data_IF_966380829126
#
_entry.id   IF_966380829126
#
_cell.length_a   1.000
_cell.length_b   1.000
_cell.length_c   1.000
_cell.angle_alpha   90.00
_cell.angle_beta   90.00
_cell.angle_gamma   90.00
#
_symmetry.space_group_name_H-M   'P 1'
#
loop_
_entity.id
_entity.type
_entity.pdbx_description
1 polymer ?
#
# COMPACT_ATOMS: atom_id res chain seq x y z
N UNK A 1 -12.03 -10.60 37.44
CA UNK A 1 -11.52 -10.02 36.08
C UNK A 1 -9.92 -10.17 35.76
N UNK A 2 -10.20 -10.95 34.74
CA UNK A 2 -8.68 -11.38 33.99
C UNK A 2 -8.18 -10.24 33.80
N UNK A 3 -6.80 -9.48 34.36
CA UNK A 3 -6.49 -8.38 33.58
C UNK A 3 -5.34 -8.88 32.13
N UNK A 4 -5.55 -8.76 31.11
CA UNK A 4 -5.20 -8.84 30.07
C UNK A 4 -3.91 -7.90 29.67
N UNK A 5 -2.65 -8.69 30.18
CA UNK A 5 -1.59 -8.02 29.66
C UNK A 5 -1.36 -8.15 28.16
N UNK A 6 -1.78 -7.16 27.28
CA UNK A 6 -1.35 -7.40 25.93
C UNK A 6 0.52 -6.85 25.79
N UNK A 7 1.38 -7.68 25.33
CA UNK A 7 2.48 -7.40 25.56
C UNK A 7 2.93 -6.25 24.56
N UNK A 8 3.77 -5.55 24.48
CA UNK A 8 4.43 -4.58 23.83
C UNK A 8 4.62 -4.97 22.52
N UNK A 9 5.32 -6.42 22.58
CA UNK A 9 5.42 -7.37 21.18
C UNK A 9 4.31 -7.25 20.25
N UNK A 10 2.88 -8.24 20.97
CA UNK A 10 2.08 -7.60 20.26
C UNK A 10 1.42 -6.92 19.75
N UNK A 11 1.21 -5.57 20.21
CA UNK A 11 0.82 -4.21 20.06
C UNK A 11 1.62 -3.38 19.19
N UNK A 12 3.18 -3.85 18.91
CA UNK A 12 3.72 -3.21 17.87
C UNK A 12 3.94 -4.32 16.51
N UNK A 13 3.80 -5.55 16.94
CA UNK A 13 3.00 -6.80 15.53
C UNK A 13 1.84 -5.89 14.86
N UNK A 14 0.78 -6.05 16.04
CA UNK A 14 -0.44 -5.34 15.36
C UNK A 14 -0.15 -3.89 14.40
N UNK A 15 0.41 -3.12 15.34
CA UNK A 15 0.33 -2.08 14.02
C UNK A 15 1.52 -2.00 12.74
N UNK A 16 2.28 -3.10 13.05
CA UNK A 16 2.81 -3.19 11.44
C UNK A 16 1.70 -4.65 10.66
N UNK A 17 1.19 -5.48 10.96
CA UNK A 17 0.31 -5.87 10.33
C UNK A 17 -0.16 -5.12 9.11
N UNK A 18 -0.03 -5.31 8.08
CA UNK A 18 -0.69 -4.68 6.97
C UNK A 18 -2.03 -4.74 6.70
N UNK A 19 -3.18 -4.35 6.84
CA UNK A 19 -4.64 -4.73 6.38
C UNK A 19 -4.74 -4.76 5.17
N UNK A 20 -4.54 -3.99 4.57
CA UNK A 20 -5.08 -3.46 3.02
C UNK A 20 -4.08 -3.13 2.05
N UNK A 21 -3.73 -3.67 0.71
CA UNK A 21 -2.67 -2.98 -0.14
C UNK A 21 -2.85 -3.35 -1.59
N UNK A 22 -2.62 -2.26 -2.23
CA UNK A 22 -2.38 -2.25 -3.88
C UNK A 22 -1.18 -3.57 -4.08
N UNK A 23 -1.37 -4.13 -5.13
CA UNK A 23 -0.46 -5.18 -5.83
C UNK A 23 -0.06 -4.84 -6.91
N UNK A 24 1.31 -4.08 -6.87
CA UNK A 24 1.53 -3.47 -8.03
C UNK A 24 3.09 -4.26 -8.67
N UNK A 25 2.49 -4.57 -9.81
CA UNK A 25 3.91 -5.19 -10.72
C UNK A 25 4.45 -4.19 -11.65
N UNK A 26 5.48 -4.12 -11.77
CA UNK A 26 6.61 -3.68 -11.91
C UNK A 26 7.95 -4.56 -12.86
N UNK A 27 7.97 -4.41 -13.94
CA UNK A 27 8.66 -5.34 -14.38
C UNK A 27 10.38 -4.63 -14.07
N UNK A 28 10.82 -3.60 -13.78
CA UNK A 28 12.00 -3.00 -13.23
C UNK A 28 12.08 -3.64 -11.89
N UNK A 29 11.45 -4.13 -11.25
CA UNK A 29 11.96 -4.85 -9.93
C UNK A 29 12.65 -6.11 -10.12
N UNK A 30 12.31 -6.47 -11.38
CA UNK A 30 13.37 -7.92 -11.87
C UNK A 30 14.82 -7.84 -11.69
N UNK A 31 15.24 -6.36 -11.40
CA UNK A 31 16.93 -6.63 -11.28
C UNK A 31 16.93 -5.28 -9.57
N UNK A 32 15.97 -5.67 -8.86
CA UNK A 32 16.13 -5.52 -7.13
C UNK A 32 16.26 -3.68 -7.34
N UNK A 33 16.66 -2.95 -8.15
CA UNK A 33 16.25 -1.80 -8.30
C UNK A 33 15.12 -0.72 -9.22
N UNK A 34 13.99 -0.66 -8.25
CA UNK A 34 12.88 -0.37 -9.48
C UNK A 34 12.81 0.87 -8.57
N UNK A 35 12.50 2.01 -10.39
CA UNK A 35 12.10 3.12 -9.39
C UNK A 35 10.97 3.51 -9.04
N UNK A 36 9.75 2.80 -8.83
CA UNK A 36 9.34 2.83 -7.97
C UNK A 36 9.36 2.63 -6.50
N UNK A 37 10.55 1.45 -5.92
CA UNK A 37 10.31 1.53 -4.87
C UNK A 37 11.26 3.17 -4.46
N UNK A 38 12.17 3.94 -5.00
CA UNK A 38 12.78 4.81 -5.19
C UNK A 38 11.70 6.03 -4.80
N UNK A 39 10.91 6.21 -6.10
CA UNK A 39 9.64 6.69 -5.48
C UNK A 39 8.81 6.83 -4.42
N UNK A 40 8.93 5.45 -3.54
CA UNK A 40 7.87 5.21 -2.47
C UNK A 40 8.80 5.85 -1.38
N UNK A 41 9.95 5.40 -1.27
CA UNK A 41 10.90 5.87 -0.17
C UNK A 41 11.08 7.71 -0.11
N UNK A 42 10.95 8.02 -1.56
CA UNK A 42 10.97 9.91 -1.08
C UNK A 42 9.71 9.94 -0.97
N UNK A 43 8.98 9.51 -0.94
CA UNK A 43 7.38 10.13 -0.29
C UNK A 43 7.09 9.62 1.14
N UNK A 44 8.56 8.91 1.87
CA UNK A 44 8.17 8.66 3.32
C UNK A 44 7.73 7.23 3.40
N UNK A 45 7.53 6.49 2.63
CA UNK A 45 7.27 5.14 2.99
C UNK A 45 8.00 4.16 3.35
N UNK A 46 8.20 2.87 4.51
CA UNK A 46 8.65 2.62 4.74
C UNK A 46 8.80 1.21 4.24
N UNK A 47 9.77 0.38 4.09
CA UNK A 47 10.07 -1.87 3.83
C UNK A 47 9.33 -2.17 5.16
N UNK A 48 8.78 -2.80 5.16
CA UNK A 48 8.05 -3.77 5.91
C UNK A 48 8.45 -5.36 5.71
N UNK A 49 9.81 -5.40 6.47
CA UNK A 49 9.64 -6.81 6.76
C UNK A 49 10.67 -6.96 5.20
N UNK A 50 12.25 -6.90 5.73
CA UNK A 50 12.91 -6.63 4.38
C UNK A 50 13.53 -8.17 4.44
N UNK A 51 12.34 -9.28 3.64
CA UNK A 51 13.09 -10.44 3.42
C UNK A 51 13.64 -10.93 2.07
N UNK A 52 13.76 -10.14 1.34
CA UNK A 52 14.43 -10.27 0.57
C UNK A 52 13.65 -10.00 -0.90
N UNK A 53 14.19 -10.34 -2.01
CA UNK A 53 13.61 -10.50 -3.18
C UNK A 53 13.66 -11.12 -4.06
N UNK A 54 12.65 -11.92 -4.90
CA UNK A 54 12.49 -13.12 -5.82
C UNK A 54 12.04 -12.56 -7.32
N UNK A 55 12.87 -12.75 -8.20
CA UNK A 55 13.01 -13.05 -9.97
C UNK A 55 11.67 -13.16 -10.22
N UNK A 56 11.73 -14.17 -9.55
CA UNK A 56 9.59 -14.86 -10.12
C UNK A 56 8.29 -13.56 -9.99
N UNK A 57 8.63 -13.11 -8.81
CA UNK A 57 7.20 -12.23 -8.96
C UNK A 57 7.39 -10.70 -8.51
N UNK A 58 7.76 -9.93 -9.75
CA UNK A 58 8.32 -9.31 -9.98
C UNK A 58 7.12 -7.57 -9.55
N UNK A 59 6.08 -8.25 -8.44
CA UNK A 59 5.38 -7.41 -7.61
C UNK A 59 5.61 -6.52 -6.06
N UNK A 60 5.40 -5.43 -5.99
CA UNK A 60 5.42 -4.82 -4.53
C UNK A 60 3.78 -4.62 -4.10
N UNK A 61 3.87 -4.82 -2.73
CA UNK A 61 2.58 -4.76 -2.02
C UNK A 61 3.03 -2.92 -1.76
N UNK A 62 1.75 -2.11 -2.02
CA UNK A 62 2.04 -0.66 -0.90
C UNK A 62 0.64 -0.58 -0.26
N UNK A 63 0.86 -0.38 0.89
CA UNK A 63 -0.20 0.16 1.68
C UNK A 63 0.03 1.70 1.89
N UNK A 64 -1.05 2.44 0.86
CA UNK A 64 -0.94 3.91 1.07
C UNK A 64 -1.36 4.52 2.70
N UNK A 65 -2.31 4.15 3.45
CA UNK A 65 -2.56 4.80 4.11
C UNK A 65 -1.43 4.37 5.58
N UNK A 66 -0.69 3.22 5.44
CA UNK A 66 0.28 2.85 6.64
C UNK A 66 1.74 3.84 6.29
N UNK A 67 2.01 3.95 4.93
CA UNK A 67 3.06 4.43 4.22
C UNK A 67 4.34 3.11 4.38
N UNK A 68 3.19 1.95 4.20
CA UNK A 68 4.17 0.81 4.10
C UNK A 68 4.40 0.20 2.78
N UNK A 69 5.35 -0.33 1.78
CA UNK A 69 6.01 -1.52 1.42
C UNK A 69 6.50 -2.40 1.42
N UNK A 70 6.14 -3.40 0.49
CA UNK A 70 7.15 -4.85 1.14
C UNK A 70 7.10 -5.59 -0.32
N UNK A 71 8.70 -5.75 -0.49
CA UNK A 71 8.46 -7.04 -1.78
C UNK A 71 7.90 -8.38 -1.67
N UNK A 72 7.42 -8.87 -2.92
CA UNK A 72 6.33 -10.00 -2.86
C UNK A 72 7.48 -11.35 -3.00
N UNK A 73 6.59 -12.13 -2.51
CA UNK A 73 7.07 -13.60 -2.35
C UNK A 73 6.25 -14.63 -2.28
N UNK A 74 7.15 -15.53 -3.30
CA UNK A 74 6.14 -16.93 -3.40
C UNK A 74 5.47 -17.51 -2.00
N UNK A 75 4.02 -17.68 -1.88
CA UNK A 75 3.73 -18.24 -0.68
C UNK A 75 3.69 -17.07 0.51
N UNK A 76 3.64 -15.93 0.62
CA UNK A 76 4.01 -14.80 1.30
C UNK A 76 2.95 -13.71 0.94
N UNK A 77 1.70 -13.74 2.47
CA UNK A 77 0.92 -13.24 2.36
C UNK A 77 1.10 -11.39 3.24
N UNK A 78 1.13 -10.35 2.51
CA UNK A 78 1.36 -8.88 2.97
C UNK A 78 0.42 -8.72 3.64
N UNK A 79 -0.87 -8.67 3.10
CA UNK A 79 -2.16 -8.05 3.26
C UNK A 79 -3.36 -8.56 2.55
N UNK A 80 -4.64 -7.81 2.56
CA UNK A 80 -5.52 -7.83 1.71
C UNK A 80 -5.61 -7.02 0.37
N UNK A 81 -5.01 -7.88 -0.90
CA UNK A 81 -4.91 -7.09 -1.93
C UNK A 81 -6.36 -6.76 -2.39
N UNK A 82 -6.45 -5.36 -2.88
CA UNK A 82 -7.35 -4.45 -3.30
C UNK A 82 -7.64 -5.12 -5.15
N UNK A 83 -8.63 -5.72 -5.02
CA UNK A 83 -9.06 -6.54 -6.20
C UNK A 83 -8.65 -7.90 -6.98
N UNK A 84 -8.12 -8.18 -6.09
CA UNK A 84 -7.38 -9.78 -6.27
C UNK A 84 -6.58 -9.92 -7.74
N UNK A 85 -6.17 -8.49 -7.75
CA UNK A 85 -4.82 -8.84 -8.83
C UNK A 85 -3.81 -7.84 -8.75
N UNK A 86 -3.15 -7.81 -9.52
CA UNK A 86 -1.53 -6.98 -9.50
C UNK A 86 -2.35 -5.70 -10.94
N UNK A 87 -1.95 -4.53 -10.01
CA UNK A 87 -2.28 -3.13 -11.18
C UNK A 87 -0.21 -3.21 -12.11
N UNK A 88 -0.53 -1.77 -13.08
CA UNK A 88 0.84 -1.90 -13.18
C UNK A 88 1.64 -0.62 -12.99
N UNK A 89 2.37 -0.05 -12.67
CA UNK A 89 3.31 0.86 -12.03
C UNK A 89 2.26 2.21 -12.51
N UNK A 90 2.11 2.64 -13.90
CA UNK A 90 1.52 3.75 -14.04
C UNK A 90 -0.15 3.71 -13.37
N UNK A 91 -0.79 2.86 -13.63
CA UNK A 91 -1.78 2.68 -13.15
C UNK A 91 -1.55 3.41 -11.54
N UNK A 92 -0.95 2.32 -10.80
CA UNK A 92 -0.54 2.94 -9.24
C UNK A 92 -0.03 4.38 -9.45
N UNK A 93 0.66 4.94 -9.83
CA UNK A 93 1.12 6.31 -10.17
C UNK A 93 -0.62 7.19 -10.10
N UNK A 94 -1.43 7.13 -10.99
CA UNK A 94 -2.22 7.51 -11.37
C UNK A 94 -3.26 7.33 -10.13
N UNK A 95 -3.44 6.12 -9.35
CA UNK A 95 -4.18 6.08 -8.13
C UNK A 95 -3.69 6.67 -7.26
N UNK A 96 -2.19 6.62 -7.11
CA UNK A 96 -1.43 7.33 -5.93
C UNK A 96 -1.64 9.20 -6.12
N UNK A 97 -1.60 9.85 -7.72
CA UNK A 97 -2.18 11.02 -7.75
C UNK A 97 -3.43 11.43 -7.31
N UNK A 98 -4.39 10.64 -7.30
CA UNK A 98 -5.81 10.49 -6.73
C UNK A 98 -6.21 10.60 -5.21
N UNK A 99 -5.25 9.75 -5.05
CA UNK A 99 -5.27 9.40 -3.36
C UNK A 99 -4.33 10.67 -3.29
N UNK A 100 -3.61 11.15 -3.65
CA UNK A 100 -2.41 12.44 -2.82
C UNK A 100 -3.63 13.44 -2.61
N UNK A 101 -4.44 13.86 -4.21
CA UNK A 101 -5.13 14.64 -4.46
C UNK A 101 -6.17 14.96 -3.08
N UNK A 102 -6.64 14.08 -2.21
CA UNK A 102 -7.34 13.86 -1.63
C UNK A 102 -6.84 13.44 -0.09
N UNK A 103 -5.60 13.40 0.33
CA UNK A 103 -4.77 13.36 1.48
C UNK A 103 -5.18 14.42 2.43
N UNK A 104 -6.00 14.56 3.55
CA UNK A 104 -6.09 15.00 4.59
C UNK A 104 -7.77 16.31 4.35
N UNK A 105 -8.18 15.26 3.58
CA UNK A 105 -9.51 16.19 3.19
C UNK A 105 -10.34 15.15 3.62
N UNK A 106 -11.60 15.64 4.31
CA UNK A 106 -12.56 14.93 4.69
C UNK A 106 -13.39 14.28 4.05
N UNK A 107 -14.21 13.22 3.99
CA UNK A 107 -14.80 12.05 3.78
C UNK A 107 -15.90 12.97 2.17
N UNK A 108 -16.48 13.80 3.02
CA UNK A 108 -17.45 14.44 1.89
C UNK A 108 -16.78 16.10 1.02
N UNK A 109 -15.37 15.47 0.95
CA UNK A 109 -15.19 16.60 -0.29
C UNK A 109 -14.94 16.37 -1.69
N UNK A 110 -15.83 15.44 -1.79
CA UNK A 110 -16.32 14.61 -2.99
C UNK A 110 -17.44 15.72 -4.31
N UNK A 111 -17.04 16.93 -4.20
CA UNK A 111 -17.83 18.20 -4.37
C UNK A 111 -19.17 18.54 -3.69
N UNK A 112 -18.80 20.12 -3.34
CA UNK A 112 -20.09 21.63 -2.90
C UNK A 112 -21.19 21.16 -4.42
N UNK A 113 -21.21 20.90 -5.28
CA UNK A 113 -21.92 21.06 -6.49
C UNK A 113 -22.66 20.13 -6.05
N UNK A 114 -23.91 20.37 -5.48
CA UNK A 114 -25.20 20.00 -5.36
C UNK A 114 -25.43 19.03 -6.78
N UNK A 115 -25.88 17.92 -6.67
CA UNK A 115 -26.39 16.93 -8.65
C UNK A 115 -27.63 17.82 -8.26
N UNK A 116 -27.57 19.11 -8.82
CA UNK A 116 -29.32 19.76 -9.64
C UNK A 116 -29.51 18.86 -10.55
N UNK A 117 -30.30 18.12 -10.69
CA UNK A 117 -30.70 17.32 -12.05
C UNK A 117 -31.74 18.80 -12.41
N UNK A 118 -30.95 18.84 -13.66
CA UNK A 118 -32.29 19.89 -14.44
C UNK A 118 -33.99 18.85 -14.60
N UNK A 119 -34.57 18.85 -14.05
CA UNK A 119 -36.20 18.56 -14.36
C UNK A 119 -36.13 18.82 -15.61
#
# INVERSE_FOLDING_TARGET
>A
MGVFFFSKKEEIMEKRTVKVSFLVADDDLKNGDAKLVEFLEKDGFSEHNPIGYSPICPWIFVDLNQKLYGRAMIGVKFGTIIGDHAIREEEFYTIYKIYKQYEGKDLFTFKKERFDYND
#
